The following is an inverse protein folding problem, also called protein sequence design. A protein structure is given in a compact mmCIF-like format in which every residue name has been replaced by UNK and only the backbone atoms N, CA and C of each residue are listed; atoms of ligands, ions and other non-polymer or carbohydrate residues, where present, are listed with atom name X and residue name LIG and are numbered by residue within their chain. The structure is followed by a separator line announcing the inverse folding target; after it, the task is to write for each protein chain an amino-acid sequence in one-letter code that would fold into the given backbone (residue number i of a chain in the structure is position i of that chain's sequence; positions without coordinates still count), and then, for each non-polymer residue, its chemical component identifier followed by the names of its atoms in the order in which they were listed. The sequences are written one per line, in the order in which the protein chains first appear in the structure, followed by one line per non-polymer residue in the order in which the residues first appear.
data_IF_281002548384
#
_entry.id   IF_281002548384
#
_cell.length_a   1.000
_cell.length_b   1.000
_cell.length_c   1.000
_cell.angle_alpha   90.00
_cell.angle_beta   90.00
_cell.angle_gamma   90.00
#
_symmetry.space_group_name_H-M   'P 1'
#
loop_
_entity.id
_entity.type
_entity.pdbx_description
1 polymer ?
#
# COMPACT_ATOMS: atom_id res chain seq x y z
N UNK A 1 -14.63 9.23 24.91
CA UNK A 1 -14.09 8.10 25.09
C UNK A 1 -12.55 7.99 25.44
N UNK A 2 -12.25 7.79 26.42
CA UNK A 2 -10.58 7.51 26.04
C UNK A 2 -10.50 6.28 24.73
N UNK A 3 -9.09 6.34 24.52
CA UNK A 3 -8.69 5.38 23.86
C UNK A 3 -7.80 5.07 23.97
N UNK A 4 -6.55 4.08 23.75
CA UNK A 4 -5.18 4.11 23.44
C UNK A 4 -4.73 2.74 22.64
N UNK A 5 -3.89 2.61 22.39
CA UNK A 5 -3.24 1.58 21.36
C UNK A 5 -2.53 0.76 21.48
N UNK A 6 -3.06 -0.38 21.85
CA UNK A 6 -2.18 -1.74 21.88
C UNK A 6 -1.18 -2.22 20.71
N UNK A 7 0.15 -2.40 21.04
CA UNK A 7 1.14 -2.74 19.70
C UNK A 7 1.09 -4.20 18.95
N UNK A 8 0.69 -4.10 17.90
CA UNK A 8 0.18 -5.38 17.28
C UNK A 8 1.29 -5.66 16.46
N UNK A 9 1.78 -5.06 15.70
CA UNK A 9 3.29 -5.34 15.21
C UNK A 9 4.13 -4.08 15.56
N UNK A 10 5.65 -4.91 16.03
CA UNK A 10 6.99 -3.96 16.70
C UNK A 10 7.60 -3.32 15.23
N UNK A 11 8.21 -1.95 15.49
CA UNK A 11 9.22 -1.65 14.47
C UNK A 11 10.48 -2.40 14.05
N UNK A 12 10.69 -3.63 15.03
CA UNK A 12 11.38 -4.22 14.98
C UNK A 12 11.21 -5.34 13.90
N UNK A 13 10.01 -6.04 14.17
CA UNK A 13 9.08 -6.60 13.06
C UNK A 13 8.94 -5.94 11.27
N UNK A 14 8.05 -5.18 11.53
CA UNK A 14 8.13 -4.37 10.16
C UNK A 14 8.91 -4.41 9.83
N UNK A 15 10.47 -3.66 10.12
CA UNK A 15 11.51 -3.40 9.81
C UNK A 15 12.23 -5.01 8.99
N UNK A 16 12.24 -5.98 9.59
CA UNK A 16 12.71 -7.49 9.49
C UNK A 16 11.80 -7.59 7.95
N UNK A 17 10.19 -7.23 8.11
CA UNK A 17 9.60 -7.67 6.97
C UNK A 17 9.86 -7.22 5.56
N UNK A 18 10.22 -5.88 6.22
CA UNK A 18 10.59 -4.90 4.78
C UNK A 18 11.49 -5.20 4.26
N UNK A 19 12.73 -5.75 4.94
CA UNK A 19 13.76 -5.52 4.73
C UNK A 19 13.84 -7.54 3.29
N UNK A 20 13.21 -7.98 3.96
CA UNK A 20 12.98 -9.26 3.22
C UNK A 20 11.84 -9.30 2.29
N UNK A 21 10.79 -8.42 2.26
CA UNK A 21 10.51 -7.58 1.02
C UNK A 21 11.27 -7.22 -0.29
N UNK A 22 12.07 -5.96 0.53
CA UNK A 22 12.85 -5.27 -0.08
C UNK A 22 14.18 -6.60 -1.41
N UNK A 23 14.59 -7.29 -0.57
CA UNK A 23 15.11 -8.43 -1.09
C UNK A 23 14.92 -9.15 -1.95
N UNK A 24 13.20 -10.03 -1.77
CA UNK A 24 12.32 -10.26 -2.95
C UNK A 24 12.29 -9.40 -4.26
N UNK A 25 11.69 -8.10 -3.76
CA UNK A 25 11.49 -7.25 -5.08
C UNK A 25 12.89 -7.43 -6.09
N UNK A 26 13.75 -7.06 -5.46
CA UNK A 26 15.01 -6.63 -6.14
C UNK A 26 15.43 -8.02 -6.95
N UNK A 27 15.26 -9.24 -6.23
CA UNK A 27 14.91 -10.59 -6.92
C UNK A 27 14.63 -10.49 -8.48
N UNK A 28 13.18 -10.55 -7.69
CA UNK A 28 12.46 -10.32 -9.32
C UNK A 28 12.59 -9.51 -10.34
N UNK A 29 13.31 -8.41 -9.88
CA UNK A 29 13.35 -7.22 -10.91
C UNK A 29 15.00 -7.36 -11.65
N UNK A 30 15.36 -8.07 -10.99
CA UNK A 30 16.95 -8.30 -11.86
C UNK A 30 16.95 -7.76 -13.07
N UNK A 31 18.27 -7.03 -13.77
CA UNK A 31 18.25 -6.32 -14.48
C UNK A 31 17.31 -5.51 -15.07
N UNK A 32 16.12 -5.10 -14.32
CA UNK A 32 15.34 -4.24 -14.56
C UNK A 32 15.43 -2.97 -13.82
N UNK A 33 14.54 -1.73 -14.17
CA UNK A 33 14.32 -0.54 -13.00
C UNK A 33 12.80 -0.62 -13.12
N UNK A 34 12.07 -0.43 -11.94
CA UNK A 34 10.93 -0.21 -11.09
C UNK A 34 10.54 1.09 -11.09
N UNK A 35 9.06 1.11 -11.21
CA UNK A 35 8.95 2.84 -11.26
C UNK A 35 7.45 2.27 -9.93
N UNK A 36 7.85 2.91 -9.03
CA UNK A 36 7.29 2.24 -7.65
C UNK A 36 6.66 3.71 -7.58
N UNK A 37 5.01 3.04 -7.54
CA UNK A 37 4.07 4.85 -7.29
C UNK A 37 3.80 4.05 -5.62
N UNK A 38 3.93 5.44 -5.02
CA UNK A 38 3.71 5.27 -3.58
C UNK A 38 2.03 5.90 -3.42
N UNK A 39 1.18 5.30 -2.86
CA UNK A 39 -0.04 5.79 -3.11
C UNK A 39 0.13 6.68 -1.52
N UNK A 40 -0.91 7.94 -1.20
CA UNK A 40 -1.10 8.34 -0.23
C UNK A 40 -2.07 8.10 -0.03
N UNK A 41 -2.10 8.83 1.71
CA UNK A 41 -1.22 8.99 2.55
C UNK A 41 -0.72 8.08 3.33
N UNK A 42 -1.53 6.84 3.10
CA UNK A 42 -1.15 5.77 4.12
C UNK A 42 0.00 4.78 3.88
N UNK A 43 0.65 4.75 2.67
CA UNK A 43 1.53 3.94 1.69
C UNK A 43 2.89 4.92 2.65
N UNK A 44 2.85 6.47 2.83
CA UNK A 44 4.17 6.73 2.63
C UNK A 44 5.50 6.21 3.21
N UNK A 45 5.33 6.05 4.51
CA UNK A 45 6.05 5.64 5.34
C UNK A 45 6.56 4.05 4.37
N UNK A 46 5.44 2.95 4.32
CA UNK A 46 6.16 1.70 3.80
C UNK A 46 7.05 1.71 2.61
N UNK A 47 6.45 2.99 1.36
CA UNK A 47 6.88 2.82 0.27
C UNK A 47 7.93 3.13 0.16
N UNK A 48 8.52 4.43 1.29
CA UNK A 48 9.96 4.68 1.44
C UNK A 48 11.03 4.03 1.95
N UNK A 49 10.95 2.79 3.01
CA UNK A 49 11.34 2.28 4.00
C UNK A 49 11.75 1.27 2.61
N UNK A 50 10.87 0.77 2.38
CA UNK A 50 10.99 -0.66 1.18
C UNK A 50 11.97 -0.03 -0.12
N UNK A 51 11.88 1.04 -0.41
CA UNK A 51 12.14 1.62 -1.74
C UNK A 51 13.77 0.98 -1.46
N UNK A 52 14.19 2.06 -0.11
CA UNK A 52 15.56 2.16 0.40
C UNK A 52 16.22 0.30 0.78
N UNK A 53 15.14 -0.35 0.56
CA UNK A 53 15.72 -1.97 0.83
C UNK A 53 15.88 -2.70 -1.16
N UNK A 54 15.34 -1.93 -2.02
CA UNK A 54 15.59 -2.21 -3.49
C UNK A 54 16.89 -2.13 -4.05
N UNK A 55 17.55 -3.03 -4.66
CA UNK A 55 18.81 -2.84 -4.93
C UNK A 55 18.76 -2.20 -6.82
N UNK A 56 17.77 -2.43 -7.07
CA UNK A 56 18.01 -2.26 -8.82
C UNK A 56 17.25 -0.73 -8.58
N UNK A 57 17.43 -0.10 -9.54
CA UNK A 57 17.23 1.48 -9.99
C UNK A 57 15.71 1.40 -9.77
N UNK A 58 15.44 2.90 -8.85
CA UNK A 58 14.02 2.55 -8.39
C UNK A 58 13.70 3.87 -8.76
N UNK A 59 12.40 4.47 -9.33
CA UNK A 59 12.21 5.91 -9.43
C UNK A 59 10.84 5.88 -8.89
N UNK A 60 10.48 6.81 -7.94
CA UNK A 60 9.34 6.74 -6.95
C UNK A 60 8.93 8.17 -7.41
N UNK A 61 7.41 7.86 -7.55
CA UNK A 61 6.10 8.78 -7.82
C UNK A 61 5.18 8.32 -6.73
N UNK A 62 4.43 9.46 -7.24
CA UNK A 62 3.02 9.44 -5.66
C UNK A 62 1.41 9.68 -6.59
N UNK A 63 0.77 9.17 -5.79
CA UNK A 63 -0.64 8.79 -6.51
C UNK A 63 -1.92 9.39 -5.37
N UNK A 64 -2.52 9.92 -5.44
CA UNK A 64 -3.47 9.75 -4.15
C UNK A 64 -5.10 9.86 -5.10
N UNK A 65 -5.53 8.46 -4.25
CA UNK A 65 -6.76 7.93 -5.00
C UNK A 65 -7.54 8.10 -4.13
N UNK A 66 -9.24 8.23 -4.03
CA UNK A 66 -10.19 7.75 -3.07
C UNK A 66 -11.34 6.65 -3.97
N UNK A 67 -11.74 5.84 -3.06
CA UNK A 67 -13.12 5.25 -3.47
C UNK A 67 -14.01 6.34 -3.79
N UNK A 68 -14.87 6.29 -5.04
CA UNK A 68 -15.85 6.98 -5.28
C UNK A 68 -17.29 6.93 -4.63
N UNK A 69 -17.57 7.42 -4.71
CA UNK A 69 -19.23 7.10 -4.09
C UNK A 69 -19.32 6.86 -2.33
N UNK A 70 -18.92 7.85 -1.60
CA UNK A 70 -19.03 7.43 -0.39
C UNK A 70 -19.95 7.23 0.29
N UNK A 71 -21.16 6.61 0.07
CA UNK A 71 -21.69 5.97 0.34
C UNK A 71 -22.23 4.36 1.13
N UNK A 72 -22.61 3.35 1.28
CA UNK A 72 -23.18 2.29 1.83
C UNK A 72 -22.19 1.50 0.90
N UNK A 73 -22.86 2.16 -0.04
CA UNK A 73 -22.46 0.71 -1.32
C UNK A 73 -21.38 1.49 -2.30
N UNK A 74 -20.46 0.39 -2.44
CA UNK A 74 -19.17 0.95 -3.27
C UNK A 74 -19.59 1.11 -5.20
N UNK A 75 -19.30 2.54 -5.63
CA UNK A 75 -19.91 2.10 -6.78
C UNK A 75 -18.59 1.95 -8.18
N UNK A 76 -17.95 1.24 -7.47
CA UNK A 76 -16.86 0.42 -8.29
C UNK A 76 -16.18 1.53 -9.40
N UNK A 77 -16.10 2.38 -8.36
CA UNK A 77 -15.15 3.77 -9.37
C UNK A 77 -14.11 4.54 -8.29
N UNK A 78 -13.02 4.41 -9.13
CA UNK A 78 -11.93 5.44 -8.23
C UNK A 78 -11.64 6.80 -8.89
N UNK A 79 -11.85 7.42 -8.00
CA UNK A 79 -10.82 9.07 -8.74
C UNK A 79 -9.34 9.39 -7.99
N UNK A 80 -9.14 10.08 -8.85
CA UNK A 80 -7.72 10.09 -8.85
C UNK A 80 -7.51 11.39 -8.15
N UNK A 81 -6.68 12.10 -7.26
CA UNK A 81 -6.79 13.49 -6.72
C UNK A 81 -5.38 13.51 -6.86
N UNK A 82 -4.90 13.20 -7.43
CA UNK A 82 -3.00 13.52 -7.50
C UNK A 82 -2.70 12.47 -8.82
N UNK A 83 -2.42 12.72 -9.65
CA UNK A 83 -1.62 11.74 -10.58
C UNK A 83 0.00 11.55 -10.79
N UNK A 84 0.40 10.48 -11.50
CA UNK A 84 1.87 10.60 -11.19
C UNK A 84 2.40 11.41 -12.77
N UNK A 85 3.37 11.85 -11.90
CA UNK A 85 4.15 13.22 -12.66
C UNK A 85 4.94 12.97 -14.20
N UNK A 86 4.84 11.60 -14.44
CA UNK A 86 5.13 11.21 -15.55
C UNK A 86 4.34 10.37 -16.01
N UNK A 87 4.57 9.88 -17.75
CA UNK A 87 4.28 8.86 -18.09
C UNK A 87 4.77 7.62 -17.62
N UNK A 88 3.94 6.14 -17.62
CA UNK A 88 4.32 5.45 -17.27
C UNK A 88 4.38 4.26 -18.65
N UNK A 89 4.20 4.41 -19.84
CA UNK A 89 4.47 3.62 -20.68
C UNK A 89 5.26 3.08 -21.27
N UNK A 90 5.51 1.69 -21.15
CA UNK A 90 6.66 0.69 -21.29
C UNK A 90 7.68 0.50 -19.85
N UNK A 91 6.44 1.35 -18.90
CA UNK A 91 7.32 0.95 -17.45
C UNK A 91 7.56 -0.08 -16.78
N UNK A 92 8.17 -1.29 -15.90
CA UNK A 92 7.25 -2.07 -14.86
C UNK A 92 7.16 -1.11 -14.25
N UNK A 93 5.91 -1.36 -13.07
CA UNK A 93 5.40 -0.47 -12.43
C UNK A 93 5.17 -1.45 -11.22
N UNK A 94 5.56 -0.78 -10.24
CA UNK A 94 5.31 -1.49 -9.00
C UNK A 94 4.17 -0.66 -8.03
N UNK A 95 2.77 -0.90 -7.77
CA UNK A 95 2.03 -0.08 -6.56
C UNK A 95 2.21 -0.28 -5.47
N UNK A 96 2.39 0.25 -4.32
CA UNK A 96 2.64 0.50 -2.81
C UNK A 96 1.43 0.65 -2.38
N UNK A 97 1.00 -0.04 -1.34
CA UNK A 97 -0.35 0.17 -0.88
C UNK A 97 -0.32 0.50 0.88
N UNK A 98 -1.02 0.89 1.78
CA UNK A 98 -0.63 1.04 3.21
C UNK A 98 -1.63 -0.39 3.70
N UNK A 99 -2.27 -0.78 3.46
CA UNK A 99 -3.53 -2.15 3.17
C UNK A 99 -4.12 -2.06 2.12
N UNK A 100 -4.40 -3.45 2.07
CA UNK A 100 -5.96 -4.26 1.16
C UNK A 100 -7.10 -3.94 1.93
N UNK A 101 -8.26 -3.97 2.09
CA UNK A 101 -9.44 -3.99 3.02
C UNK A 101 -10.12 -4.90 1.75
N UNK A 102 -11.08 -4.40 1.26
CA UNK A 102 -12.30 -4.33 0.86
C UNK A 102 -11.68 -5.22 -1.09
N UNK A 103 -10.09 -4.38 -1.09
CA UNK A 103 -10.23 -5.10 -2.82
C UNK A 103 -10.33 -3.95 -3.95
N UNK A 104 -11.41 -2.57 -3.67
CA UNK A 104 -12.02 -2.67 -4.49
C UNK A 104 -10.85 -1.27 -5.40
N UNK A 105 -9.90 -0.92 -4.80
CA UNK A 105 -8.81 0.31 -5.09
C UNK A 105 -8.32 -0.41 -6.15
N UNK A 106 -7.33 -1.54 -5.12
CA UNK A 106 -6.50 -2.48 -5.99
C UNK A 106 -6.66 -3.24 -7.46
N UNK A 107 -8.42 -3.37 -7.56
CA UNK A 107 -9.26 -4.08 -8.48
C UNK A 107 -8.93 -3.07 -9.61
N UNK A 108 -9.32 -1.90 -9.32
CA UNK A 108 -9.61 -1.00 -10.82
C UNK A 108 -8.35 -0.33 -10.56
N UNK A 109 -7.70 0.91 -10.01
CA UNK A 109 -6.43 1.08 -10.19
C UNK A 109 -5.48 0.53 -11.13
N UNK A 110 -5.41 -0.63 -10.65
CA UNK A 110 -4.46 -1.45 -11.84
C UNK A 110 -4.76 -1.39 -13.91
N UNK A 111 -6.26 -1.20 -13.31
CA UNK A 111 -6.77 -1.59 -15.42
C UNK A 111 -6.85 -0.36 -15.75
N UNK A 112 -7.23 0.60 -14.47
CA UNK A 112 -6.84 2.13 -15.13
C UNK A 112 -5.92 2.37 -15.59
N UNK A 113 -4.62 1.89 -15.06
CA UNK A 113 -3.38 2.19 -15.17
C UNK A 113 -2.92 1.55 -16.42
N UNK A 114 -3.09 0.42 -16.41
CA UNK A 114 -2.69 -0.93 -18.22
C UNK A 114 -3.43 0.16 -18.98
N UNK A 115 -4.29 1.05 -19.24
CA UNK A 115 -4.34 1.76 -20.32
C UNK A 115 -3.41 2.52 -20.79
N UNK A 116 -2.49 3.53 -19.95
CA UNK A 116 -1.43 4.16 -20.04
C UNK A 116 -0.15 3.07 -20.70
N UNK A 117 -0.16 1.76 -20.94
CA UNK A 117 0.88 1.17 -21.83
C UNK A 117 1.73 1.15 -20.85
N UNK A 118 1.57 0.56 -19.87
CA UNK A 118 3.24 -0.16 -19.09
C UNK A 118 3.69 -1.58 -19.73
N UNK A 119 4.67 -1.89 -18.98
CA UNK A 119 4.92 -3.11 -19.49
C UNK A 119 4.02 -4.13 -18.57
N UNK A 120 4.09 -4.08 -17.62
CA UNK A 120 3.80 -4.65 -16.43
C UNK A 120 3.78 -3.69 -14.92
N UNK A 121 2.19 -4.32 -14.62
CA UNK A 121 2.19 -3.42 -12.99
C UNK A 121 2.15 -4.82 -12.05
N UNK A 122 2.64 -4.95 -11.12
CA UNK A 122 2.63 -5.32 -9.54
C UNK A 122 2.21 -4.68 -8.39
N UNK A 123 1.40 -5.34 -7.95
CA UNK A 123 0.98 -4.61 -6.12
C UNK A 123 1.77 -5.33 -5.25
N UNK A 124 1.94 -4.26 -4.08
CA UNK A 124 3.06 -4.84 -2.56
C UNK A 124 2.13 -3.93 -1.75
N UNK A 125 1.46 -4.60 -0.72
CA UNK A 125 0.54 -3.85 0.36
C UNK A 125 1.85 -3.95 1.68
N UNK A 126 1.43 -3.50 2.60
CA UNK A 126 2.30 -3.71 4.14
C UNK A 126 1.26 -5.12 5.07
N UNK A 127 0.01 -4.44 4.56
CA UNK A 127 -0.88 -5.33 5.28
C UNK A 127 -2.09 -5.82 4.54
N UNK A 128 -2.31 -6.94 4.54
CA UNK A 128 -4.01 -7.31 4.08
C UNK A 128 -4.65 -8.18 5.32
N UNK A 129 -6.06 -7.51 5.09
CA UNK A 129 -7.23 -8.05 6.02
C UNK A 129 -8.59 -8.86 5.26
N UNK A 130 -7.39 -10.22 4.96
CA UNK A 130 -8.72 -10.98 4.44
C UNK A 130 -9.75 -10.91 4.53
N UNK A 131 -10.15 -10.55 6.11
CA UNK A 131 -11.96 -11.17 6.15
C UNK A 131 -12.91 -9.79 5.75
N UNK A 132 -12.05 -8.64 5.16
CA UNK A 132 -12.46 -7.41 4.79
C UNK A 132 -13.02 -7.59 3.40
N UNK A 133 -12.22 -8.98 2.70
CA UNK A 133 -12.43 -9.07 1.04
C UNK A 133 -13.94 -8.65 0.71
N UNK A 134 -13.96 -7.96 -0.53
CA UNK A 134 -15.28 -7.73 -1.41
C UNK A 134 -15.11 -8.30 -2.95
N UNK A 135 -13.74 -8.19 -3.51
CA UNK A 135 -13.44 -8.29 -4.58
C UNK A 135 -12.15 -9.23 -4.70
N UNK A 136 -11.79 -10.08 -5.51
CA UNK A 136 -10.88 -10.75 -5.58
C UNK A 136 -9.42 -9.95 -6.28
N UNK A 137 -8.48 -9.66 -5.27
CA UNK A 137 -7.47 -8.85 -5.77
C UNK A 137 -5.68 -10.01 -5.64
N UNK A 138 -5.29 -10.25 -6.62
CA UNK A 138 -4.19 -10.84 -7.00
C UNK A 138 -3.16 -10.30 -6.39
N UNK A 139 -2.39 -10.22 -5.17
CA UNK A 139 -1.18 -9.52 -4.49
C UNK A 139 0.28 -10.19 -5.20
N UNK A 140 1.05 -9.56 -5.05
CA UNK A 140 2.43 -9.56 -5.50
C UNK A 140 2.82 -9.65 -3.83
N UNK A 141 3.28 -8.78 -3.52
CA UNK A 141 3.74 -8.84 -2.33
C UNK A 141 2.72 -7.97 -1.28
N UNK A 142 2.88 -9.34 -0.08
CA UNK A 142 2.30 -8.62 1.10
C UNK A 142 3.31 -8.92 2.37
N UNK A 143 3.24 -7.68 3.19
CA UNK A 143 4.12 -7.72 4.57
C UNK A 143 3.32 -8.93 5.38
N UNK A 144 2.00 -8.67 5.63
CA UNK A 144 1.45 -8.72 6.83
C UNK A 144 0.01 -9.05 6.74
N UNK A 145 -0.92 -10.25 6.81
CA UNK A 145 -1.84 -10.83 7.08
C UNK A 145 -2.00 -10.54 8.49
N UNK A 146 -3.89 -9.99 8.59
CA UNK A 146 -4.28 -9.00 10.13
C UNK A 146 -5.28 -9.52 10.38
N UNK A 147 -6.20 -9.75 11.28
CA UNK A 147 -7.22 -9.91 11.62
C UNK A 147 -7.95 -8.94 10.99
N UNK A 148 -9.38 -8.65 11.19
CA UNK A 148 -10.43 -7.52 11.02
C UNK A 148 -10.02 -6.64 12.43
N UNK A 149 -9.02 -6.07 12.69
CA UNK A 149 -9.03 -4.76 13.85
C UNK A 149 -8.95 -3.64 12.94
N UNK A 150 -9.27 -2.81 13.82
CA UNK A 150 -8.57 -1.12 13.84
C UNK A 150 -7.29 -0.70 14.12
N UNK A 151 -6.65 -0.74 12.77
CA UNK A 151 -5.30 -0.34 13.10
C UNK A 151 -5.15 1.00 12.32
N UNK A 152 -3.62 1.30 13.20
CA UNK A 152 -3.40 2.70 13.13
C UNK A 152 -1.65 2.28 12.98
N UNK A 153 -1.08 3.42 12.67
CA UNK A 153 0.66 3.67 13.05
C UNK A 153 1.36 3.37 11.57
N UNK A 154 2.54 3.75 11.14
CA UNK A 154 3.66 3.44 10.16
C UNK A 154 2.64 3.95 9.25
N UNK A 155 2.08 5.34 8.81
CA UNK A 155 1.25 5.95 7.92
C UNK A 155 -0.39 5.66 7.68
N UNK A 156 -0.57 4.32 8.50
CA UNK A 156 -1.90 4.53 8.82
C UNK A 156 -2.52 5.22 9.96
N UNK A 157 -3.47 5.89 9.69
CA UNK A 157 -4.23 6.94 10.60
C UNK A 157 -5.60 6.38 11.47
N UNK A 158 -6.16 7.48 12.30
CA UNK A 158 -7.42 7.35 12.89
C UNK A 158 -7.68 9.00 13.11
N UNK A 159 -8.49 9.61 12.27
CA UNK A 159 -8.76 10.96 12.01
C UNK A 159 -7.55 11.79 12.07
N UNK A 160 -6.83 11.37 11.14
CA UNK A 160 -5.48 11.97 10.46
C UNK A 160 -4.01 12.02 11.59
N UNK A 161 -4.30 11.53 12.71
CA UNK A 161 -3.56 11.05 14.17
C UNK A 161 -2.88 9.31 13.97
N UNK A 162 -1.60 9.21 14.43
CA UNK A 162 -1.00 8.42 14.59
C UNK A 162 -0.11 7.68 13.51
N UNK A 163 -0.23 8.45 11.58
CA UNK A 163 0.52 8.05 11.05
C UNK A 163 2.19 7.82 11.48
N UNK A 164 2.58 8.69 12.70
CA UNK A 164 3.98 8.86 13.19
C UNK A 164 4.48 7.84 13.67
N UNK A 165 3.42 6.59 14.14
CA UNK A 165 3.40 5.72 15.15
C UNK A 165 5.18 4.86 14.47
N UNK A 166 5.85 4.66 15.15
CA UNK A 166 6.72 3.64 14.10
C UNK A 166 6.58 2.36 14.36
N UNK A 167 5.70 1.83 15.07
CA UNK A 167 4.99 0.56 15.35
C UNK A 167 3.13 0.81 14.55
N UNK A 168 2.76 -0.82 14.60
CA UNK A 168 1.11 -0.95 14.39
C UNK A 168 1.18 -1.09 15.46
N UNK A 169 -0.56 -0.43 15.62
CA UNK A 169 -1.57 -0.78 16.38
C UNK A 169 -2.71 -0.80 16.62
N UNK A 170 -3.47 -1.60 17.40
CA UNK A 170 -4.78 -1.72 17.40
C UNK A 170 -5.30 -0.40 17.78
N UNK A 171 -6.67 0.03 17.54
CA UNK A 171 -7.16 1.00 18.87
C UNK A 171 -8.04 0.72 19.14
N UNK A 172 -8.13 0.88 20.30
CA UNK A 172 -9.14 0.18 21.46
C UNK A 172 -9.64 1.01 22.26
N UNK A 173 -10.92 0.99 22.28
CA UNK A 173 -11.77 2.62 23.50
C UNK A 173 -12.13 1.79 24.54
N UNK A 174 -12.09 2.69 25.61
CA UNK A 174 -12.60 2.14 27.16
C UNK A 174 -13.85 2.52 26.89
#
# INVERSE_FOLDING_TARGET
MAEHINVMLSEEEINSRIAELGEQISRDYEGKEIFLICILKGASFFACELAKRITVPVNIDFMKVSSYGGGTVSSGQVSIKMDVSESIAGKDVLIVEDIIDSGNTLNLLPKILMERGPKRIRLCALLDKPDRREVDVKMNYVGFRIPDKFVVGYGLDYDQRYRNLPYIGEVVFD
#
